data_IF_473307746303
#
_entry.id   IF_473307746303
#
_cell.length_a   1.000
_cell.length_b   1.000
_cell.length_c   1.000
_cell.angle_alpha   90.00
_cell.angle_beta   90.00
_cell.angle_gamma   90.00
#
_symmetry.space_group_name_H-M   'P 1'
#
loop_
_entity.id
_entity.type
_entity.pdbx_description
1 polymer ?
#
# COMPACT_ATOMS: atom_id res chain seq x y z
N UNK A 1 -23.17 -2.62 0.25
CA UNK A 1 -22.07 -1.60 0.89
C UNK A 1 -20.77 -2.29 0.72
N UNK A 2 -19.75 -1.64 0.15
CA UNK A 2 -18.51 -2.30 0.00
C UNK A 2 -18.00 -2.67 1.23
N UNK A 3 -17.45 -3.83 1.58
CA UNK A 3 -16.48 -4.27 2.80
C UNK A 3 -15.42 -3.91 3.34
N UNK A 4 -15.19 -3.46 4.28
CA UNK A 4 -13.61 -2.79 4.74
C UNK A 4 -12.94 -3.13 4.11
N UNK A 5 -12.55 -4.67 4.00
CA UNK A 5 -11.95 -5.35 2.73
C UNK A 5 -11.84 -4.59 1.53
N UNK A 6 -12.98 -4.74 0.82
CA UNK A 6 -12.93 -3.94 -0.50
C UNK A 6 -12.32 -2.39 -0.70
N UNK A 7 -12.85 -1.66 0.60
CA UNK A 7 -12.35 0.03 0.75
C UNK A 7 -10.95 -0.13 0.95
N UNK A 8 -10.69 -0.89 1.79
CA UNK A 8 -8.96 -1.20 1.85
C UNK A 8 -8.15 -1.58 0.39
N UNK A 9 -8.69 -2.36 -0.02
CA UNK A 9 -8.41 -2.26 -1.74
C UNK A 9 -8.54 -1.16 -2.59
N UNK A 10 -9.06 -0.73 -2.65
CA UNK A 10 -9.59 0.63 -3.22
C UNK A 10 -8.33 1.52 -2.75
N UNK A 11 -8.41 1.75 -1.85
CA UNK A 11 -7.14 2.97 -1.12
C UNK A 11 -6.13 2.43 -1.56
N UNK A 12 -5.68 1.18 -1.99
CA UNK A 12 -4.48 1.02 -2.04
C UNK A 12 -4.34 0.83 -3.30
N UNK A 13 -5.35 1.03 -4.59
CA UNK A 13 -5.45 1.29 -6.00
C UNK A 13 -4.93 3.03 -5.68
N UNK A 14 -6.12 3.51 -5.59
CA UNK A 14 -6.08 4.79 -5.73
C UNK A 14 -5.36 5.73 -4.96
N UNK A 15 -4.52 5.58 -4.11
CA UNK A 15 -3.36 6.54 -3.45
C UNK A 15 -1.79 6.61 -3.82
N UNK A 16 -1.83 5.36 -3.90
CA UNK A 16 -0.20 4.57 -4.68
C UNK A 16 -0.37 5.34 -6.25
N UNK A 17 -1.37 4.98 -7.05
CA UNK A 17 -1.52 5.68 -8.18
C UNK A 17 -1.41 6.96 -8.49
N UNK A 18 -2.29 8.19 -7.40
CA UNK A 18 -2.40 9.33 -7.71
C UNK A 18 -0.69 9.76 -7.11
N UNK A 19 -0.61 9.15 -6.06
CA UNK A 19 1.56 9.53 -5.76
C UNK A 19 1.95 9.28 -6.65
N UNK A 20 2.04 8.13 -7.46
CA UNK A 20 3.22 7.64 -8.42
C UNK A 20 2.52 8.52 -9.60
N UNK A 21 2.22 9.39 -10.40
CA UNK A 21 1.38 10.17 -11.03
C UNK A 21 2.24 11.55 -10.48
N UNK A 22 2.08 12.12 -9.26
CA UNK A 22 2.50 12.86 -9.31
C UNK A 22 4.97 12.64 -9.17
N UNK A 23 4.96 11.70 -8.85
CA UNK A 23 6.14 12.09 -8.73
C UNK A 23 6.97 11.34 -10.19
N UNK A 24 6.25 11.18 -10.57
CA UNK A 24 6.16 10.72 -12.63
C UNK A 24 6.26 12.03 -13.04
N UNK A 25 5.40 12.61 -12.75
CA UNK A 25 4.78 14.27 -13.68
C UNK A 25 5.94 15.40 -13.44
N UNK A 26 6.08 16.03 -11.81
CA UNK A 26 6.53 16.70 -11.24
C UNK A 26 7.48 15.86 -9.99
N UNK A 27 8.71 15.42 -10.73
CA UNK A 27 9.39 14.43 -9.44
C UNK A 27 10.01 15.68 -8.63
N UNK A 28 10.38 16.96 -9.32
CA UNK A 28 10.81 17.92 -8.50
C UNK A 28 10.16 18.91 -7.87
N UNK A 29 9.00 18.45 -7.83
CA UNK A 29 8.00 19.61 -7.17
C UNK A 29 7.54 18.68 -6.05
N UNK A 30 7.27 17.34 -6.47
CA UNK A 30 6.99 16.64 -5.39
C UNK A 30 8.20 16.50 -4.52
N UNK A 31 8.78 16.40 -4.34
CA UNK A 31 10.45 16.52 -3.62
C UNK A 31 10.24 17.70 -2.45
N UNK A 32 10.19 18.63 -3.31
CA UNK A 32 10.05 19.91 -2.96
C UNK A 32 9.17 20.27 -1.61
N UNK A 33 8.01 19.76 -2.10
CA UNK A 33 6.52 19.72 -1.37
C UNK A 33 6.46 19.16 0.20
N UNK A 34 7.03 17.93 -0.24
CA UNK A 34 7.53 16.71 0.87
C UNK A 34 9.18 17.42 1.58
N UNK A 35 9.33 18.58 1.56
CA UNK A 35 10.98 19.76 1.80
C UNK A 35 11.94 19.19 1.93
N UNK A 36 12.23 18.53 0.35
CA UNK A 36 13.82 17.75 0.45
C UNK A 36 14.09 18.26 -0.84
N UNK A 37 15.50 18.51 -0.98
CA UNK A 37 16.60 18.97 -2.36
C UNK A 37 16.23 18.13 -3.25
N UNK A 38 15.55 18.62 -4.84
CA UNK A 38 15.58 17.82 -6.09
C UNK A 38 16.72 17.56 -6.63
N UNK A 39 17.98 16.64 -6.14
CA UNK A 39 18.37 16.63 -6.59
C UNK A 39 18.54 15.49 -7.97
N UNK A 40 19.55 14.95 -9.06
CA UNK A 40 18.93 13.94 -9.74
C UNK A 40 19.02 12.69 -9.33
N UNK A 41 19.67 12.31 -8.28
CA UNK A 41 19.24 10.98 -7.20
C UNK A 41 17.94 11.18 -6.65
N UNK A 42 18.07 12.12 -5.96
CA UNK A 42 16.45 12.22 -5.78
C UNK A 42 15.40 11.65 -6.49
N UNK A 43 15.07 12.92 -7.81
CA UNK A 43 14.27 12.35 -8.75
C UNK A 43 14.29 10.99 -9.13
N UNK A 44 15.49 10.37 -9.13
CA UNK A 44 15.45 9.05 -9.79
C UNK A 44 14.54 7.55 -8.76
N UNK A 45 15.28 7.94 -7.58
CA UNK A 45 14.65 7.36 -6.68
C UNK A 45 13.32 7.58 -6.36
N UNK A 46 12.73 8.83 -6.25
CA UNK A 46 11.18 8.73 -6.40
C UNK A 46 10.51 8.33 -7.59
N UNK A 47 10.96 8.40 -8.98
CA UNK A 47 10.44 7.58 -9.89
C UNK A 47 10.53 6.00 -9.66
N UNK A 48 11.34 5.59 -9.06
CA UNK A 48 11.84 3.96 -8.45
C UNK A 48 10.41 3.61 -7.69
N UNK A 49 10.09 4.50 -6.52
CA UNK A 49 9.05 4.79 -5.97
C UNK A 49 7.91 4.41 -6.37
N UNK A 50 7.62 5.46 -7.78
CA UNK A 50 6.33 5.42 -8.08
C UNK A 50 6.10 4.03 -8.76
N UNK A 51 7.15 3.35 -9.50
CA UNK A 51 7.28 1.94 -10.11
C UNK A 51 6.45 0.82 -9.19
N UNK A 52 6.58 1.33 -8.14
CA UNK A 52 6.68 0.16 -6.64
C UNK A 52 5.28 0.66 -6.35
N UNK A 53 4.88 1.64 -6.20
CA UNK A 53 3.53 2.09 -5.94
C UNK A 53 2.49 1.37 -7.02
N UNK A 54 2.68 2.04 -8.15
CA UNK A 54 2.07 1.52 -9.83
C UNK A 54 1.78 -0.34 -9.37
N UNK A 55 2.35 -1.01 -8.94
CA UNK A 55 2.98 -2.44 -8.61
C UNK A 55 2.15 -2.70 -7.89
N UNK A 56 2.03 -2.44 -7.23
CA UNK A 56 0.93 -2.79 -5.63
C UNK A 56 -0.38 -1.92 -6.04
N UNK A 57 -0.87 -1.34 -6.53
CA UNK A 57 -2.08 -0.28 -6.84
C UNK A 57 -2.65 -1.59 -8.04
N UNK A 58 -1.76 -2.16 -8.76
CA UNK A 58 -2.08 -3.12 -9.59
C UNK A 58 -2.60 -4.78 -9.18
N UNK A 59 -1.14 -4.79 -8.22
CA UNK A 59 -2.03 -6.43 -6.95
C UNK A 59 -2.95 -6.00 -6.60
N UNK A 60 -3.73 -4.54 -5.97
CA UNK A 60 -5.04 -4.63 -5.01
C UNK A 60 -5.91 -4.32 -6.28
N UNK A 61 -5.76 -4.06 -7.25
CA UNK A 61 -7.05 -4.31 -8.64
C UNK A 61 -6.82 -5.09 -8.96
N UNK A 62 -6.44 -6.30 -8.71
CA UNK A 62 -6.51 -8.11 -9.16
C UNK A 62 -6.86 -8.64 -7.92
N UNK A 63 -7.09 -8.02 -7.25
CA UNK A 63 -7.44 -8.64 -5.58
C UNK A 63 -8.83 -8.19 -5.31
N UNK A 64 -9.18 -7.11 -6.17
CA UNK A 64 -10.65 -6.90 -6.31
C UNK A 64 -11.58 -7.76 -7.34
N UNK A 65 -10.42 -7.92 -8.45
CA UNK A 65 -11.47 -9.43 -9.47
C UNK A 65 -11.32 -10.56 -8.91
N UNK A 66 -10.31 -11.16 -8.16
CA UNK A 66 -10.20 -12.24 -7.74
C UNK A 66 -10.83 -12.93 -7.38
N UNK A 67 -11.39 -14.56 -7.38
CA UNK A 67 -12.28 -15.06 -6.41
C UNK A 67 -11.61 -15.98 -5.55
N UNK A 68 -10.26 -15.98 -6.20
CA UNK A 68 -9.51 -17.28 -5.40
C UNK A 68 -8.96 -16.37 -4.05
N UNK A 69 -9.19 -17.62 -3.07
CA UNK A 69 -8.60 -17.00 -1.62
C UNK A 69 -7.06 -17.04 -1.49
N UNK A 70 -6.53 -17.73 -2.50
CA UNK A 70 -5.13 -18.37 -1.91
C UNK A 70 -3.82 -16.55 -3.00
N UNK A 71 -4.87 -16.62 -4.17
CA UNK A 71 -4.29 -15.69 -4.40
C UNK A 71 -4.38 -14.08 -3.96
N UNK A 72 -5.70 -14.09 -3.25
CA UNK A 72 -6.13 -12.71 -2.89
C UNK A 72 -5.03 -12.88 -0.95
N UNK A 73 -5.27 -14.15 -0.61
CA UNK A 73 -3.96 -13.63 0.42
C UNK A 73 -2.56 -13.68 0.02
N UNK A 74 -1.71 -14.06 -1.15
CA UNK A 74 -0.73 -13.45 -1.55
C UNK A 74 -0.59 -12.28 -1.57
N UNK A 75 -1.96 -11.28 -2.60
CA UNK A 75 -1.90 -9.63 -2.87
C UNK A 75 -1.78 -9.16 -1.03
N UNK A 76 -2.86 -9.33 -0.05
CA UNK A 76 -2.29 -8.86 1.48
C UNK A 76 -0.97 -9.23 1.63
N UNK A 77 -0.09 -10.20 1.37
CA UNK A 77 1.09 -10.53 1.96
C UNK A 77 2.15 -9.29 1.25
N UNK A 78 2.00 -9.38 -0.09
CA UNK A 78 2.61 -8.60 -0.51
C UNK A 78 2.53 -7.21 -0.58
N UNK A 79 1.45 -6.76 -0.35
CA UNK A 79 1.20 -5.20 -0.04
C UNK A 79 1.55 -4.88 1.36
N UNK A 80 1.62 -6.13 2.50
CA UNK A 80 2.04 -5.83 3.68
C UNK A 80 3.56 -6.03 3.64
N UNK A 81 4.35 -6.72 3.05
CA UNK A 81 5.71 -6.52 2.65
C UNK A 81 6.20 -5.16 2.56
N UNK A 82 5.51 -4.52 1.20
CA UNK A 82 5.86 -3.49 0.53
C UNK A 82 5.21 -2.17 1.44
N UNK A 83 4.26 -2.54 1.84
CA UNK A 83 4.08 -1.17 3.27
C UNK A 83 5.21 -0.85 4.55
N UNK A 84 6.11 -2.29 4.88
CA UNK A 84 6.84 -2.10 5.95
C UNK A 84 7.93 -1.47 5.38
N UNK A 85 8.27 -1.86 4.04
CA UNK A 85 9.64 -2.07 3.67
C UNK A 85 9.52 0.12 3.21
N UNK A 86 8.48 0.45 2.70
CA UNK A 86 8.25 1.77 2.19
C UNK A 86 7.84 2.34 3.41
N UNK A 87 7.56 2.30 3.97
CA UNK A 87 6.82 3.43 5.38
C UNK A 87 8.01 3.31 6.46
N UNK A 88 8.59 2.19 6.61
CA UNK A 88 9.92 2.09 7.83
C UNK A 88 10.65 3.17 7.43
N UNK A 89 11.11 2.86 5.78
CA UNK A 89 12.67 3.84 4.80
C UNK A 89 11.73 5.39 5.14
N UNK A 90 10.27 5.64 4.73
CA UNK A 90 9.85 7.02 5.12
C UNK A 90 10.12 7.55 6.34
N UNK A 91 10.04 6.57 7.12
CA UNK A 91 9.86 7.29 8.70
C UNK A 91 11.62 7.01 9.47
N UNK A 92 11.95 6.15 8.67
CA UNK A 92 13.67 6.41 9.53
C UNK A 92 14.51 7.58 8.36
N UNK A 93 13.94 7.94 7.55
CA UNK A 93 14.81 9.38 6.57
C UNK A 93 14.11 10.40 7.78
N UNK A 94 13.01 10.40 7.55
CA UNK A 94 12.07 11.49 8.46
C UNK A 94 12.67 11.65 10.09
N UNK A 95 12.86 10.80 10.89
CA UNK A 95 14.05 10.87 12.04
C UNK A 95 15.20 11.04 11.96
N UNK A 96 16.13 10.37 11.38
CA UNK A 96 17.19 11.25 11.23
C UNK A 96 17.95 11.62 10.21
N UNK A 97 17.20 12.70 8.71
CA UNK A 97 17.80 13.37 7.69
C UNK A 97 17.21 14.41 8.16
N UNK A 98 15.42 14.61 7.70
CA UNK A 98 15.27 15.68 7.65
C UNK A 98 14.07 15.53 8.22
N UNK A 99 13.60 17.16 9.18
CA UNK A 99 12.31 17.10 9.71
C UNK A 99 11.16 17.40 8.70
N UNK A 100 10.61 16.38 8.68
CA UNK A 100 8.91 16.72 7.53
C UNK A 100 7.91 17.75 8.69
N UNK A 101 7.35 18.91 8.00
CA UNK A 101 6.60 19.66 8.61
C UNK A 101 4.86 18.86 9.05
N UNK A 102 4.68 18.36 8.28
CA UNK A 102 3.35 17.16 8.73
C UNK A 102 3.85 16.30 9.99
N UNK A 103 4.77 16.03 10.46
CA UNK A 103 5.47 15.24 11.75
C UNK A 103 5.34 13.89 11.32
N UNK A 104 6.38 12.60 12.59
CA UNK A 104 6.43 11.61 11.79
C UNK A 104 4.87 10.86 12.57
N UNK A 105 4.13 11.53 12.93
CA UNK A 105 2.90 10.91 13.17
C UNK A 105 2.03 9.79 12.01
N UNK A 106 1.94 10.45 11.21
CA UNK A 106 0.94 10.15 9.88
C UNK A 106 1.73 8.77 9.65
N UNK A 107 3.33 8.76 9.40
CA UNK A 107 3.50 7.59 8.80
C UNK A 107 3.82 6.50 9.93
N UNK A 108 3.78 6.16 11.22
CA UNK A 108 3.56 5.90 12.24
C UNK A 108 1.84 5.43 11.95
N UNK A 109 1.33 5.97 12.16
CA UNK A 109 -0.15 5.51 12.00
C UNK A 109 -0.44 4.71 10.60
N UNK A 110 -0.12 5.07 9.31
CA UNK A 110 -0.38 4.41 8.35
C UNK A 110 0.11 3.05 8.12
N UNK A 111 1.59 3.06 8.87
CA UNK A 111 2.27 1.97 9.04
C UNK A 111 1.48 0.65 9.44
N UNK A 112 1.03 1.22 10.65
CA UNK A 112 0.31 0.04 11.88
C UNK A 112 -0.99 0.07 11.48
N UNK A 113 -2.06 0.55 10.79
CA UNK A 113 -3.25 0.62 10.49
C UNK A 113 -2.86 -0.32 9.13
N UNK A 114 -2.18 -0.18 8.27
CA UNK A 114 -1.70 -1.13 7.13
C UNK A 114 -1.20 -2.66 7.57
N UNK A 115 0.00 -2.57 8.61
CA UNK A 115 0.81 -4.03 9.30
C UNK A 115 -0.68 -4.48 9.36
N UNK A 116 -1.87 -3.92 10.52
CA UNK A 116 -2.59 -4.83 10.80
C UNK A 116 -3.77 -5.64 9.49
N UNK A 117 -4.17 -4.68 9.01
CA UNK A 117 -4.93 -4.89 7.40
C UNK A 117 -4.11 -6.21 6.68
N UNK A 118 -3.43 -5.98 6.41
CA UNK A 118 -2.49 -7.26 5.91
C UNK A 118 -1.82 -7.99 6.85
N UNK A 119 -1.55 -8.18 8.05
CA UNK A 119 -1.26 -9.04 8.83
C UNK A 119 -2.62 -9.75 9.32
N UNK A 120 -3.52 -9.41 9.30
CA UNK A 120 -4.85 -10.07 9.11
C UNK A 120 -5.78 -10.40 8.34
N UNK A 121 -5.39 -9.99 6.73
CA UNK A 121 -5.86 -10.84 5.50
C UNK A 121 -5.34 -11.84 4.90
N UNK A 122 -3.62 -11.14 5.58
CA UNK A 122 -2.24 -12.01 4.62
C UNK A 122 -1.98 -13.37 5.27
N UNK A 123 -2.05 -12.99 6.59
CA UNK A 123 -1.60 -14.32 7.94
C UNK A 123 -2.34 -14.92 8.67
N UNK A 124 -2.97 -14.07 9.92
CA UNK A 124 -3.92 -14.75 10.65
C UNK A 124 -5.08 -15.14 10.83
N UNK A 125 -6.06 -14.65 9.61
CA UNK A 125 -6.94 -14.95 9.12
C UNK A 125 -7.12 -15.38 7.18
N UNK A 126 -6.72 -16.61 7.15
CA UNK A 126 -6.53 -17.45 5.93
C UNK A 126 -7.79 -17.82 5.16
N UNK A 127 -8.27 -18.43 6.82
CA UNK A 127 -9.36 -19.59 5.96
C UNK A 127 -10.99 -19.10 6.00
N UNK A 128 -11.17 -17.49 6.28
CA UNK A 128 -12.44 -17.04 6.17
C UNK A 128 -13.04 -17.35 4.22
N UNK A 129 -11.89 -17.16 3.78
CA UNK A 129 -12.22 -17.13 2.24
C UNK A 129 -12.40 -18.69 1.46
N UNK A 130 -12.44 -19.93 2.45
CA UNK A 130 -12.83 -20.93 1.70
C UNK A 130 -14.51 -21.45 2.32
N UNK A 131 -14.64 -20.52 3.49
CA UNK A 131 -16.05 -20.88 4.36
C UNK A 131 -17.06 -20.18 3.39
N UNK A 132 -16.92 -19.09 2.53
CA UNK A 132 -18.25 -18.29 1.75
C UNK A 132 -18.41 -19.44 0.47
N UNK A 133 -17.66 -20.17 0.01
CA UNK A 133 -17.58 -21.42 -1.44
C UNK A 133 -18.67 -22.43 -0.70
N UNK A 134 -18.14 -22.56 0.69
CA UNK A 134 -19.12 -23.93 1.06
C UNK A 134 -20.45 -23.88 1.46
N UNK A 135 -20.53 -22.66 1.92
CA UNK A 135 -21.62 -22.06 2.28
C UNK A 135 -23.03 -22.05 0.93
N UNK A 136 -22.57 -21.71 0.02
CA UNK A 136 -23.24 -21.27 -1.07
C UNK A 136 -23.31 -22.78 -1.85
N UNK A 137 -23.08 -23.87 -1.95
CA UNK A 137 -23.00 -25.09 -2.36
C UNK A 137 -24.25 -25.85 -1.74
N UNK A 138 -24.76 -25.49 -0.33
CA UNK A 138 -25.69 -26.31 0.49
C UNK A 138 -26.74 -25.32 0.43
N UNK A 139 -27.50 -25.47 -0.22
CA UNK A 139 -28.70 -24.91 -0.63
C UNK A 139 -30.06 -26.53 -1.16
N UNK A 140 -30.42 -27.09 -0.11
CA UNK A 140 -31.75 -28.23 -0.58
C UNK A 140 -32.30 -27.20 -0.52
#
# INVERSE_FOLDING_TARGET
MPSVRTIYLWLTVVLPWFSSLLYLLVPGGTIKYFGGVPTPSAKFWVQVVASGDIVIGFLALAGLKTRNSQVLQLIFQAIGVYNIFHMSTFWFNHLFREAHPAGPSFYISALIISSIACGYWGWWNPYQFDSEHIKTKIKF
#
